data_IF_028114130471
#
_entry.id   IF_028114130471
#
_cell.length_a   1.000
_cell.length_b   1.000
_cell.length_c   1.000
_cell.angle_alpha   90.00
_cell.angle_beta   90.00
_cell.angle_gamma   90.00
#
_symmetry.space_group_name_H-M   'P 1'
#
loop_
_entity.id
_entity.type
_entity.pdbx_description
1 polymer ?
#
# COMPACT_ATOMS: atom_id res chain seq x y z
N UNK A 1 -18.53 -6.15 -60.91
CA UNK A 1 -17.55 -5.62 -60.30
C UNK A 1 -17.64 -5.06 -58.85
N UNK A 2 -18.75 -3.85 -59.16
CA UNK A 2 -19.23 -3.06 -57.43
C UNK A 2 -19.40 -4.01 -56.28
N UNK A 3 -20.36 -5.33 -56.50
CA UNK A 3 -20.88 -5.89 -55.42
C UNK A 3 -19.82 -6.69 -54.43
N UNK A 4 -18.33 -6.75 -54.74
CA UNK A 4 -17.58 -7.26 -54.12
C UNK A 4 -16.86 -6.57 -53.09
N UNK A 5 -17.12 -5.20 -53.88
CA UNK A 5 -16.36 -4.02 -52.87
C UNK A 5 -16.95 -3.41 -51.38
N UNK A 6 -18.69 -3.73 -51.82
CA UNK A 6 -19.35 -3.28 -50.50
C UNK A 6 -19.23 -4.24 -49.08
N UNK A 7 -19.06 -5.44 -49.84
CA UNK A 7 -19.34 -6.60 -49.14
C UNK A 7 -17.95 -6.70 -47.86
N UNK A 8 -17.04 -5.98 -48.62
CA UNK A 8 -15.49 -6.36 -47.86
C UNK A 8 -15.71 -4.98 -46.80
N UNK A 9 -16.28 -3.83 -47.04
CA UNK A 9 -16.15 -2.83 -46.44
C UNK A 9 -17.43 -2.94 -45.15
N UNK A 10 -18.25 -4.27 -45.07
CA UNK A 10 -19.18 -4.29 -44.19
C UNK A 10 -18.32 -5.37 -43.00
N UNK A 11 -17.37 -6.40 -43.79
CA UNK A 11 -16.74 -6.98 -42.55
C UNK A 11 -15.94 -6.33 -42.18
N UNK A 12 -15.44 -5.03 -42.61
CA UNK A 12 -14.47 -4.11 -41.75
C UNK A 12 -15.24 -3.11 -40.82
N UNK A 13 -16.44 -3.22 -40.95
CA UNK A 13 -16.83 -2.36 -39.87
C UNK A 13 -17.50 -2.95 -38.34
N UNK A 14 -17.78 -4.14 -38.18
CA UNK A 14 -17.85 -5.39 -37.27
C UNK A 14 -16.99 -5.21 -36.55
N UNK A 15 -16.05 -5.14 -36.66
CA UNK A 15 -14.61 -4.71 -35.76
C UNK A 15 -13.84 -4.00 -35.17
N UNK A 16 -14.64 -2.31 -34.90
CA UNK A 16 -14.98 -1.51 -34.37
C UNK A 16 -15.25 -1.55 -33.19
N UNK A 17 -16.01 -2.11 -32.19
CA UNK A 17 -16.41 -2.36 -30.79
C UNK A 17 -16.17 -2.43 -30.27
N UNK A 18 -15.00 -3.58 -30.71
CA UNK A 18 -14.26 -3.97 -29.23
C UNK A 18 -13.08 -3.37 -28.69
N UNK A 19 -12.53 -1.98 -28.94
CA UNK A 19 -11.76 -1.71 -28.67
C UNK A 19 -12.29 -0.14 -27.67
N UNK A 20 -13.77 -0.12 -27.18
CA UNK A 20 -14.42 1.22 -26.31
C UNK A 20 -14.40 0.38 -24.83
N UNK A 21 -13.99 -0.40 -24.58
CA UNK A 21 -13.86 -0.66 -23.17
C UNK A 21 -13.08 -0.77 -22.33
N UNK A 22 -11.90 -0.08 -22.78
CA UNK A 22 -10.29 0.14 -21.73
C UNK A 22 -10.26 0.95 -20.65
N UNK A 23 -11.33 0.68 -19.94
CA UNK A 23 -11.31 1.55 -18.77
C UNK A 23 -10.77 1.33 -17.92
N UNK A 24 -9.21 1.93 -17.93
CA UNK A 24 -8.23 1.49 -16.88
C UNK A 24 -8.16 2.97 -16.42
N UNK A 25 -8.91 4.31 -16.01
CA UNK A 25 -8.46 5.36 -15.70
C UNK A 25 -9.28 5.43 -14.17
N UNK A 26 -8.55 4.85 -13.43
CA UNK A 26 -8.58 5.15 -12.10
C UNK A 26 -7.97 6.40 -11.49
N UNK A 27 -8.67 7.79 -11.62
CA UNK A 27 -8.85 8.66 -11.49
C UNK A 27 -8.93 8.58 -10.15
N UNK A 28 -7.56 8.73 -9.51
CA UNK A 28 -7.57 9.02 -8.16
C UNK A 28 -7.34 10.46 -7.20
N UNK A 29 -8.39 10.48 -6.90
CA UNK A 29 -8.28 11.85 -6.14
C UNK A 29 -7.84 11.70 -4.68
N UNK A 30 -6.91 12.49 -4.18
CA UNK A 30 -6.55 12.33 -2.80
C UNK A 30 -7.77 12.67 -1.73
N UNK A 31 -7.21 12.49 -0.44
CA UNK A 31 -8.03 12.52 0.60
C UNK A 31 -8.22 13.81 0.83
N UNK A 32 -9.27 14.49 1.56
CA UNK A 32 -9.23 15.63 1.84
C UNK A 32 -9.99 15.34 3.42
N UNK A 33 -8.80 15.76 4.32
CA UNK A 33 -9.40 15.31 5.57
C UNK A 33 -10.23 17.08 6.01
N UNK A 34 -11.79 17.17 6.51
CA UNK A 34 -11.61 18.15 7.67
C UNK A 34 -11.83 18.70 8.57
N UNK A 35 -11.16 17.32 9.41
CA UNK A 35 -11.40 17.27 10.89
C UNK A 35 -10.28 18.08 11.75
N UNK A 36 -10.65 19.17 12.52
CA UNK A 36 -9.67 19.52 13.36
C UNK A 36 -9.05 19.01 14.41
N UNK A 37 -7.40 19.47 14.15
CA UNK A 37 -6.82 18.33 15.50
C UNK A 37 -6.28 16.70 15.16
N UNK A 38 -7.03 16.73 14.32
CA UNK A 38 -6.69 15.00 13.00
C UNK A 38 -5.56 14.42 13.75
N UNK A 39 -4.08 14.88 14.03
CA UNK A 39 -3.57 14.33 14.53
C UNK A 39 -2.76 14.19 15.97
N UNK A 40 -3.89 15.07 16.47
CA UNK A 40 -3.79 14.92 18.08
C UNK A 40 -4.56 13.68 18.42
N UNK A 41 -5.67 13.12 17.57
CA UNK A 41 -7.03 12.27 17.48
C UNK A 41 -5.96 11.13 16.69
N UNK A 42 -5.45 10.68 16.50
CA UNK A 42 -4.16 9.91 16.17
C UNK A 42 -3.12 9.50 16.66
N UNK A 43 -2.64 10.48 17.28
CA UNK A 43 -1.46 10.47 18.52
C UNK A 43 -2.44 9.36 19.62
N UNK A 44 -3.38 9.68 20.24
CA UNK A 44 -3.86 9.11 20.94
C UNK A 44 -3.93 7.26 20.72
N UNK A 45 -4.94 6.87 19.87
CA UNK A 45 -4.44 5.67 19.42
C UNK A 45 -3.08 4.78 19.18
N UNK A 46 -1.86 6.08 19.33
CA UNK A 46 -0.24 5.38 19.16
C UNK A 46 -0.02 3.92 20.05
N UNK A 47 -0.71 4.10 21.38
CA UNK A 47 -0.66 3.05 22.42
C UNK A 47 -1.14 1.82 21.65
N UNK A 48 -2.22 2.12 21.39
CA UNK A 48 -3.08 1.23 20.96
C UNK A 48 -2.36 -0.21 19.96
N UNK A 49 -1.78 0.82 18.40
CA UNK A 49 -1.47 0.34 17.61
C UNK A 49 0.31 -0.66 18.14
N UNK A 50 0.95 -0.01 18.87
CA UNK A 50 2.15 -0.37 19.80
C UNK A 50 1.83 -2.15 20.27
N UNK A 51 0.96 -2.18 21.17
CA UNK A 51 0.24 -3.32 21.50
C UNK A 51 -0.20 -4.13 20.51
N UNK A 52 -0.90 -3.55 19.77
CA UNK A 52 -1.33 -4.96 18.63
C UNK A 52 0.04 -5.27 18.28
N UNK A 53 0.83 -4.94 17.51
CA UNK A 53 2.49 -5.22 16.43
C UNK A 53 2.86 -5.80 17.74
N UNK A 54 3.50 -5.53 18.96
CA UNK A 54 3.84 -6.08 20.12
C UNK A 54 3.47 -7.98 20.05
N UNK A 55 1.77 -8.01 20.40
CA UNK A 55 0.67 -9.14 20.77
C UNK A 55 0.73 -10.55 19.17
N UNK A 56 0.98 -9.46 17.62
CA UNK A 56 1.30 -9.98 16.49
C UNK A 56 2.46 -10.89 16.60
N UNK A 57 3.44 -10.05 16.90
CA UNK A 57 5.44 -10.28 16.92
C UNK A 57 4.87 -11.50 17.90
N UNK A 58 4.59 -11.61 19.24
CA UNK A 58 4.49 -12.63 20.26
C UNK A 58 4.07 -13.82 19.86
N UNK A 59 2.42 -13.94 19.20
CA UNK A 59 1.81 -14.82 18.83
C UNK A 59 2.47 -15.25 17.32
N UNK A 60 2.93 -14.91 16.66
CA UNK A 60 3.56 -15.68 15.29
C UNK A 60 5.14 -15.63 15.43
N UNK A 61 6.28 -15.34 16.76
CA UNK A 61 7.04 -15.97 17.10
C UNK A 61 7.99 -15.26 15.92
N UNK A 62 7.96 -13.85 15.43
CA UNK A 62 8.58 -12.44 14.60
C UNK A 62 9.56 -12.51 15.66
N UNK A 63 11.06 -12.67 14.96
CA UNK A 63 12.00 -12.39 16.13
C UNK A 63 12.19 -10.68 16.19
N UNK A 64 11.87 -9.78 15.50
CA UNK A 64 11.87 -8.07 14.94
C UNK A 64 11.13 -7.69 14.33
N UNK A 65 10.49 -6.87 14.63
CA UNK A 65 9.27 -5.92 13.41
C UNK A 65 9.95 -4.47 13.72
N UNK A 66 9.37 -3.58 12.86
CA UNK A 66 9.84 -2.45 12.92
C UNK A 66 8.36 -1.50 11.54
N UNK A 67 7.80 -0.39 12.76
CA UNK A 67 6.80 0.39 11.68
C UNK A 67 7.02 1.71 11.70
N UNK A 68 6.52 1.89 10.61
CA UNK A 68 6.39 4.00 10.80
C UNK A 68 4.75 4.40 10.60
N UNK A 69 4.00 5.63 11.18
CA UNK A 69 2.53 5.80 11.01
C UNK A 69 2.97 7.60 10.30
N UNK A 70 2.39 7.34 8.66
CA UNK A 70 2.99 8.58 8.03
C UNK A 70 1.62 9.33 8.25
N UNK A 71 1.49 10.66 8.92
CA UNK A 71 0.53 11.55 8.27
C UNK A 71 0.33 12.47 7.34
N UNK A 72 -0.48 12.80 6.91
CA UNK A 72 -0.38 13.98 5.90
C UNK A 72 1.21 14.69 5.57
N UNK A 73 2.24 13.17 5.19
CA UNK A 73 2.84 13.23 4.44
C UNK A 73 4.08 13.22 5.13
N UNK A 74 4.38 13.40 6.70
CA UNK A 74 4.73 13.34 7.51
C UNK A 74 5.24 12.10 8.72
N UNK A 75 6.24 11.40 8.88
CA UNK A 75 6.20 10.51 10.21
C UNK A 75 6.21 10.83 11.03
N UNK A 76 5.34 10.60 11.49
CA UNK A 76 4.56 10.72 12.97
C UNK A 76 4.35 9.88 14.33
N UNK A 77 5.07 9.22 13.88
CA UNK A 77 4.97 7.69 14.74
C UNK A 77 6.13 6.98 14.53
N UNK A 78 6.96 6.39 14.85
CA UNK A 78 8.04 5.12 14.75
C UNK A 78 8.65 3.50 15.82
N UNK A 79 7.86 2.67 15.62
CA UNK A 79 8.43 1.96 17.01
C UNK A 79 8.85 0.83 16.27
N UNK A 80 9.68 0.01 16.82
CA UNK A 80 10.69 -1.08 16.84
C UNK A 80 10.09 -1.99 18.28
N UNK A 81 10.14 -3.55 18.14
CA UNK A 81 10.80 -4.39 18.64
C UNK A 81 11.38 -5.73 18.28
N UNK A 82 12.01 -6.38 19.23
CA UNK A 82 12.65 -7.82 19.48
C UNK A 82 14.22 -7.38 19.08
N UNK A 83 14.37 -8.30 18.57
CA UNK A 83 16.21 -8.40 17.30
C UNK A 83 16.29 -7.97 16.02
N UNK A 84 17.97 -7.19 16.04
CA UNK A 84 18.10 -7.75 14.14
C UNK A 84 18.98 -9.00 14.61
N UNK A 85 19.75 -9.54 15.41
CA UNK A 85 20.14 -10.87 15.43
C UNK A 85 19.82 -11.34 17.04
N UNK A 86 19.13 -12.60 16.91
CA UNK A 86 18.98 -13.48 18.20
C UNK A 86 19.77 -14.16 18.77
N UNK A 87 20.39 -14.52 18.25
CA UNK A 87 21.89 -15.21 18.59
C UNK A 87 22.95 -14.52 19.14
N UNK A 88 23.30 -13.32 18.76
CA UNK A 88 23.79 -11.97 19.17
C UNK A 88 22.76 -11.06 20.23
N UNK A 89 21.52 -11.27 20.59
CA UNK A 89 20.65 -10.44 21.49
C UNK A 89 20.70 -9.28 20.54
N UNK A 90 20.89 -8.69 19.77
CA UNK A 90 21.10 -7.16 19.39
C UNK A 90 19.25 -6.74 18.81
N UNK A 91 19.29 -5.83 19.75
CA UNK A 91 18.07 -4.86 19.65
C UNK A 91 17.69 -3.91 18.22
N UNK A 92 17.06 -4.24 17.38
CA UNK A 92 16.16 -3.88 16.53
C UNK A 92 16.55 -2.45 16.39
N UNK A 93 17.14 -1.79 15.76
CA UNK A 93 17.44 -0.24 15.56
C UNK A 93 15.51 0.19 14.97
N UNK A 94 15.44 1.45 15.09
CA UNK A 94 13.96 1.98 14.51
C UNK A 94 14.23 2.05 12.90
N UNK A 95 15.45 1.86 12.06
CA UNK A 95 15.78 2.03 11.01
C UNK A 95 16.90 1.16 10.14
N UNK A 96 16.40 -0.14 10.41
CA UNK A 96 16.95 -1.28 10.01
C UNK A 96 17.21 -1.38 8.51
N UNK A 97 18.03 -2.06 8.56
CA UNK A 97 18.38 -2.83 6.80
C UNK A 97 17.62 -3.87 6.64
N UNK A 98 16.39 -3.80 5.80
CA UNK A 98 16.14 -5.36 5.90
C UNK A 98 16.39 -5.59 4.11
N UNK A 99 16.86 -6.54 4.33
CA UNK A 99 17.45 -7.02 3.07
C UNK A 99 16.53 -8.02 1.80
N UNK A 100 15.99 -6.60 0.90
CA UNK A 100 14.99 -7.55 0.00
C UNK A 100 16.15 -8.62 -0.86
N UNK A 101 15.26 -9.95 -0.79
CA UNK A 101 15.70 -11.26 -1.39
C UNK A 101 14.51 -11.09 -2.51
N UNK A 102 14.52 -10.46 -3.44
CA UNK A 102 14.12 -10.49 -4.70
C UNK A 102 14.58 -11.67 -5.81
#
# INVERSE_FOLDING_TARGET
>A
MFRFIVKKIFILAAMIPLVANSQNNCSYLPPVFTERHRAAKIQAVFPAIDKMYQKYAEKNHVPGYVYGIILDGRLVHTASGGFTDIAKKNLLPLNPCFVSHR
#
